data_IF_516411242114
#
_entry.id   IF_516411242114
#
_cell.length_a   1.000
_cell.length_b   1.000
_cell.length_c   1.000
_cell.angle_alpha   90.00
_cell.angle_beta   90.00
_cell.angle_gamma   90.00
#
_symmetry.space_group_name_H-M   'P 1'
#
loop_
_entity.id
_entity.type
_entity.pdbx_description
1 polymer ?
#
# COMPACT_ATOMS: atom_id res chain seq x y z
N UNK A 1 34.28 13.79 -16.39
CA UNK A 1 32.93 14.07 -16.86
C UNK A 1 31.80 13.34 -15.86
N UNK A 2 31.03 14.22 -15.62
CA UNK A 2 29.84 13.86 -14.84
C UNK A 2 29.22 12.59 -15.34
N UNK A 3 29.83 11.37 -14.90
CA UNK A 3 28.80 10.20 -15.56
C UNK A 3 27.91 9.72 -14.51
N UNK A 4 27.01 10.64 -14.17
CA UNK A 4 26.03 9.73 -13.34
C UNK A 4 25.18 8.96 -13.91
N UNK A 5 24.47 7.75 -13.40
CA UNK A 5 23.44 7.35 -13.65
C UNK A 5 22.86 6.68 -12.52
N UNK A 6 21.48 6.31 -13.06
CA UNK A 6 20.42 6.23 -12.52
C UNK A 6 19.93 4.88 -12.03
N UNK A 7 20.59 3.96 -10.82
CA UNK A 7 20.45 2.64 -11.07
C UNK A 7 18.53 1.74 -11.08
N UNK A 8 18.06 2.78 -10.69
CA UNK A 8 16.67 1.99 -10.47
C UNK A 8 15.56 2.25 -11.56
N UNK A 9 16.61 3.23 -12.89
CA UNK A 9 15.59 3.56 -13.91
C UNK A 9 15.26 2.19 -14.55
N UNK A 10 13.73 2.52 -15.40
CA UNK A 10 13.56 0.78 -15.86
C UNK A 10 14.15 1.36 -17.02
N UNK A 11 14.16 1.92 -17.91
CA UNK A 11 15.40 2.26 -18.78
C UNK A 11 16.63 2.52 -18.60
N UNK A 12 17.79 1.37 -18.69
CA UNK A 12 18.87 1.41 -18.47
C UNK A 12 19.71 2.49 -19.82
N UNK A 13 19.39 3.04 -20.46
CA UNK A 13 20.01 3.87 -21.33
C UNK A 13 19.26 5.60 -21.22
N UNK A 14 18.47 5.29 -19.70
CA UNK A 14 18.50 6.92 -19.17
C UNK A 14 19.89 7.98 -19.00
N UNK A 15 20.02 8.81 -19.50
CA UNK A 15 21.23 9.37 -19.18
C UNK A 15 20.76 11.41 -18.85
N UNK A 16 21.45 12.23 -18.12
CA UNK A 16 21.17 13.46 -18.12
C UNK A 16 21.04 14.02 -18.82
N UNK A 17 20.97 13.66 -20.30
CA UNK A 17 21.28 14.65 -21.23
C UNK A 17 22.13 15.84 -21.03
N UNK A 18 21.92 16.70 -21.86
CA UNK A 18 22.79 18.05 -21.87
C UNK A 18 22.06 19.11 -21.10
N UNK A 19 22.78 19.60 -19.99
CA UNK A 19 22.38 20.47 -19.37
C UNK A 19 21.64 21.66 -19.72
N UNK A 20 20.75 22.07 -18.91
CA UNK A 20 19.67 23.26 -19.70
C UNK A 20 20.55 24.64 -19.36
N UNK A 21 21.39 24.25 -18.26
CA UNK A 21 22.65 25.43 -17.34
C UNK A 21 23.61 24.92 -16.97
N UNK A 22 24.36 25.87 -17.75
CA UNK A 22 25.92 25.69 -16.91
C UNK A 22 26.34 26.83 -16.85
N UNK A 23 27.10 26.79 -15.58
CA UNK A 23 27.75 28.13 -15.01
C UNK A 23 28.89 27.98 -14.20
N UNK A 24 30.16 28.72 -13.97
CA UNK A 24 31.32 28.07 -13.16
C UNK A 24 31.01 29.75 -12.13
N UNK A 25 31.00 29.22 -11.07
CA UNK A 25 31.39 30.38 -9.99
C UNK A 25 32.45 30.39 -9.25
N UNK A 26 33.62 31.04 -9.42
CA UNK A 26 34.98 30.57 -8.80
C UNK A 26 35.21 29.51 -9.34
N UNK A 27 35.94 28.16 -8.27
CA UNK A 27 36.41 26.93 -8.25
C UNK A 27 35.01 26.32 -8.83
N UNK A 28 33.37 26.53 -8.39
CA UNK A 28 32.45 25.18 -8.11
C UNK A 28 31.81 25.46 -9.53
N UNK A 29 31.55 24.39 -10.36
CA UNK A 29 30.97 24.32 -11.68
C UNK A 29 29.25 23.97 -11.52
N UNK A 30 28.72 25.09 -11.78
CA UNK A 30 27.19 24.43 -11.75
C UNK A 30 26.22 24.41 -12.66
N UNK A 31 25.75 22.79 -12.50
CA UNK A 31 24.72 22.52 -13.83
C UNK A 31 23.32 22.50 -13.35
N UNK A 32 22.79 22.36 -14.53
CA UNK A 32 21.22 21.89 -13.92
C UNK A 32 20.35 21.26 -15.41
N UNK A 33 19.98 20.40 -15.04
CA UNK A 33 19.49 19.11 -16.02
C UNK A 33 18.13 19.24 -15.42
N UNK A 34 17.28 18.24 -16.63
CA UNK A 34 15.70 18.07 -16.07
C UNK A 34 15.43 16.46 -16.88
N UNK A 35 15.35 15.78 -16.03
CA UNK A 35 15.41 13.96 -16.57
C UNK A 35 13.90 13.58 -16.28
N UNK A 36 13.37 13.53 -17.32
CA UNK A 36 11.94 12.55 -17.02
C UNK A 36 11.94 10.93 -17.22
N UNK A 37 11.51 10.31 -16.64
CA UNK A 37 11.73 8.30 -17.15
C UNK A 37 10.93 7.68 -15.73
N UNK A 38 11.31 6.49 -16.19
CA UNK A 38 10.32 5.66 -15.07
C UNK A 38 10.85 4.49 -14.16
N UNK A 39 10.97 5.28 -13.62
CA UNK A 39 12.02 4.29 -11.85
C UNK A 39 11.11 3.15 -11.29
N UNK A 40 11.90 2.46 -10.98
CA UNK A 40 11.49 0.89 -10.12
C UNK A 40 11.36 1.48 -8.73
N UNK A 41 10.38 1.03 -7.98
CA UNK A 41 10.48 1.15 -6.47
C UNK A 41 9.53 -0.43 -6.15
N UNK A 42 9.95 -0.40 -5.08
CA UNK A 42 9.22 -1.94 -4.31
C UNK A 42 8.34 -1.15 -3.29
N UNK A 43 6.77 -1.69 -3.61
CA UNK A 43 5.80 -1.36 -3.30
C UNK A 43 5.33 -2.22 -1.91
N UNK A 44 4.81 -1.58 -0.79
CA UNK A 44 4.13 -2.15 0.30
C UNK A 44 2.55 -2.18 0.63
N UNK A 45 1.66 -3.36 0.17
CA UNK A 45 0.34 -3.46 -0.13
C UNK A 45 -0.26 -3.80 1.47
N UNK A 46 0.31 -4.56 2.29
CA UNK A 46 0.13 -5.23 3.54
C UNK A 46 -1.00 -4.32 4.50
N UNK A 47 -0.93 -2.54 4.01
CA UNK A 47 -1.76 -1.87 4.86
C UNK A 47 -3.13 -1.59 4.22
N UNK A 48 -3.00 -1.45 2.58
CA UNK A 48 -3.89 -1.05 1.57
C UNK A 48 -5.28 -1.28 1.97
N UNK A 49 -6.28 -0.55 1.92
CA UNK A 49 -5.84 1.39 0.66
C UNK A 49 -4.86 2.02 1.75
N UNK A 50 -5.05 1.94 3.23
CA UNK A 50 -3.98 2.88 3.81
C UNK A 50 -2.75 2.84 3.64
N UNK A 51 -1.85 2.30 2.59
CA UNK A 51 -0.65 2.43 2.36
C UNK A 51 -0.12 3.63 2.61
N UNK A 52 1.39 3.41 2.29
CA UNK A 52 2.20 4.65 2.73
C UNK A 52 3.40 3.56 1.40
N UNK A 53 3.82 4.48 0.57
CA UNK A 53 5.02 4.16 -0.30
C UNK A 53 6.06 5.08 0.09
N UNK A 54 7.10 4.18 -0.58
CA UNK A 54 8.39 4.95 -0.50
C UNK A 54 8.87 4.59 -2.07
N UNK A 55 8.90 6.06 -2.69
CA UNK A 55 9.42 6.19 -4.65
C UNK A 55 11.14 6.53 -4.40
N UNK A 56 12.06 5.95 -4.14
CA UNK A 56 12.93 6.68 -3.94
C UNK A 56 13.59 6.49 -5.52
N UNK A 57 14.71 7.99 -5.82
CA UNK A 57 14.91 8.19 -6.73
C UNK A 57 16.54 8.28 -6.86
N UNK A 58 17.30 6.94 -7.28
CA UNK A 58 18.56 6.79 -7.22
C UNK A 58 19.82 7.28 -7.86
N UNK A 59 20.92 8.15 -7.64
CA UNK A 59 21.80 8.49 -8.67
C UNK A 59 22.84 8.36 -7.90
N UNK A 60 23.86 7.82 -9.02
CA UNK A 60 25.00 7.15 -8.34
C UNK A 60 26.29 6.91 -9.74
N UNK A 61 27.21 7.23 -9.45
CA UNK A 61 28.65 7.41 -10.27
C UNK A 61 28.57 6.15 -10.80
N UNK A 62 28.50 5.89 -11.99
CA UNK A 62 28.67 4.77 -12.66
C UNK A 62 30.22 3.63 -12.48
N UNK A 63 31.32 4.76 -12.84
CA UNK A 63 32.44 4.24 -12.44
C UNK A 63 33.07 4.37 -11.73
N UNK A 64 33.19 6.07 -10.23
CA UNK A 64 34.22 6.23 -9.75
C UNK A 64 33.40 5.69 -8.23
N UNK A 65 34.36 5.12 -7.64
CA UNK A 65 34.22 5.03 -6.41
C UNK A 65 33.87 5.93 -5.21
N UNK A 66 33.55 5.73 -3.66
CA UNK A 66 33.17 6.90 -3.22
C UNK A 66 34.54 7.38 -2.24
N UNK A 67 35.88 6.97 -2.92
CA UNK A 67 37.24 7.40 -2.75
C UNK A 67 37.45 8.45 -3.62
N UNK A 68 36.75 8.88 -4.65
CA UNK A 68 37.20 9.44 -6.06
C UNK A 68 35.41 10.90 -6.22
N UNK A 69 34.64 10.12 -5.76
CA UNK A 69 33.34 11.16 -5.44
C UNK A 69 32.29 10.74 -4.66
N UNK A 70 32.08 11.86 -3.90
CA UNK A 70 31.19 11.28 -2.99
C UNK A 70 29.53 12.94 -3.42
N UNK A 71 28.52 12.29 -3.13
CA UNK A 71 27.07 13.26 -3.41
C UNK A 71 27.18 13.62 -2.07
N UNK A 72 26.90 15.04 -1.78
CA UNK A 72 26.39 15.76 -0.75
C UNK A 72 25.27 17.08 -0.86
N UNK A 73 24.12 16.62 0.17
CA UNK A 73 23.60 17.16 0.34
C UNK A 73 23.80 18.98 0.49
N UNK A 74 23.49 19.82 -0.75
CA UNK A 74 23.33 21.00 -1.07
C UNK A 74 22.72 21.76 1.09
N UNK A 75 24.03 22.54 1.68
CA UNK A 75 23.45 23.35 2.87
C UNK A 75 22.40 23.88 2.77
N UNK A 76 22.13 24.57 1.77
CA UNK A 76 20.26 25.22 1.76
C UNK A 76 19.41 24.16 1.31
N UNK A 77 19.56 23.23 0.80
CA UNK A 77 18.04 21.89 0.89
C UNK A 77 18.28 21.46 1.83
N UNK A 78 19.02 20.90 3.02
CA UNK A 78 19.59 20.81 4.43
C UNK A 78 18.74 21.66 5.10
N UNK A 79 18.54 23.20 4.95
CA UNK A 79 18.02 23.89 5.50
C UNK A 79 16.53 24.20 5.91
N UNK A 80 16.35 23.66 4.35
CA UNK A 80 14.60 24.06 4.30
C UNK A 80 13.84 22.90 5.25
N UNK A 81 12.73 23.79 5.54
CA UNK A 81 11.34 22.78 6.11
C UNK A 81 11.06 21.56 5.24
N UNK A 82 10.33 20.69 5.70
CA UNK A 82 9.56 19.84 4.90
C UNK A 82 8.32 20.92 3.91
N UNK A 83 7.56 21.55 4.21
CA UNK A 83 6.19 22.03 3.56
C UNK A 83 7.39 22.89 2.39
N UNK A 84 8.82 23.48 2.70
CA UNK A 84 9.57 23.81 0.93
C UNK A 84 10.12 23.05 0.46
N UNK A 85 10.02 21.69 0.94
CA UNK A 85 10.95 20.24 0.04
C UNK A 85 9.53 19.82 -0.77
N UNK A 86 8.54 20.57 -0.53
CA UNK A 86 7.35 19.44 -1.24
C UNK A 86 6.47 20.51 -2.48
N UNK A 87 7.62 21.72 -1.91
CA UNK A 87 6.68 23.13 -3.28
C UNK A 87 7.50 22.49 -4.35
N UNK A 88 6.85 22.62 -5.72
CA UNK A 88 7.68 21.97 -6.99
C UNK A 88 8.93 23.05 -7.37
N UNK A 89 10.03 22.46 -7.65
CA UNK A 89 11.54 23.26 -7.86
C UNK A 89 10.71 24.18 -9.14
N UNK A 90 9.82 23.78 -10.55
CA UNK A 90 9.58 24.83 -11.45
C UNK A 90 8.92 25.52 -11.02
N UNK A 91 7.98 25.19 -10.43
CA UNK A 91 6.73 26.23 -9.48
C UNK A 91 6.81 26.64 -8.60
N UNK A 92 6.99 27.64 -7.57
CA UNK A 92 6.68 27.60 -5.76
C UNK A 92 5.90 27.84 -5.65
N UNK A 93 4.59 27.86 -6.82
CA UNK A 93 2.97 27.97 -6.14
C UNK A 93 2.50 26.61 -6.34
N UNK A 94 2.96 25.87 -6.78
CA UNK A 94 2.12 24.80 -7.18
C UNK A 94 2.88 23.28 -6.05
N UNK A 95 2.07 22.30 -5.44
CA UNK A 95 2.99 21.23 -4.65
C UNK A 95 3.26 20.09 -5.79
N UNK A 96 4.23 19.22 -5.39
CA UNK A 96 4.51 17.98 -6.13
C UNK A 96 2.69 17.05 -6.19
N UNK A 97 2.04 16.98 -5.72
CA UNK A 97 0.73 16.55 -5.50
C UNK A 97 0.09 16.72 -6.54
N UNK A 98 0.29 16.18 -7.83
CA UNK A 98 0.11 15.79 -9.25
C UNK A 98 -0.58 14.76 -9.32
N UNK A 99 0.14 13.32 -8.76
CA UNK A 99 -0.34 11.81 -8.96
C UNK A 99 -1.67 11.95 -8.48
N UNK A 100 -2.67 11.64 -9.09
CA UNK A 100 -3.94 10.85 -8.77
C UNK A 100 -4.38 10.02 -7.72
N UNK A 101 -5.13 10.35 -6.63
CA UNK A 101 -5.50 9.24 -5.52
C UNK A 101 -4.47 9.46 -4.96
N UNK A 102 -3.20 10.49 -4.59
CA UNK A 102 -2.22 9.74 -3.73
C UNK A 102 -1.89 11.26 -3.63
N UNK A 103 -1.02 11.53 -2.22
CA UNK A 103 -0.39 12.71 -1.14
C UNK A 103 0.66 12.41 -1.23
N UNK A 104 1.78 13.23 -1.43
CA UNK A 104 2.84 13.15 -1.05
C UNK A 104 3.60 14.06 0.00
N UNK A 105 3.43 13.00 1.29
CA UNK A 105 3.72 13.53 2.90
C UNK A 105 4.79 14.00 3.13
N UNK A 106 6.17 12.84 2.33
CA UNK A 106 7.29 13.93 3.14
C UNK A 106 8.41 13.25 1.67
N UNK A 107 9.34 14.64 1.45
CA UNK A 107 10.88 14.30 0.58
C UNK A 107 11.93 14.09 1.24
N UNK A 108 12.44 12.75 1.44
CA UNK A 108 13.89 12.91 2.36
C UNK A 108 14.72 13.16 1.26
N UNK A 109 16.03 13.28 1.49
CA UNK A 109 17.58 13.62 1.01
C UNK A 109 18.28 12.67 1.69
N UNK A 110 19.05 11.59 0.83
CA UNK A 110 19.84 10.97 2.05
C UNK A 110 21.29 10.82 1.23
N UNK A 111 22.60 10.88 1.55
CA UNK A 111 23.63 10.26 0.93
C UNK A 111 24.05 8.74 1.53
N UNK A 112 23.98 8.25 0.75
CA UNK A 112 24.54 6.60 1.18
C UNK A 112 25.42 6.55 0.50
N UNK A 113 26.28 4.94 1.46
CA UNK A 113 27.45 4.37 0.67
C UNK A 113 26.91 2.94 0.42
N UNK A 114 26.74 2.63 -1.02
CA UNK A 114 26.43 1.23 -1.38
C UNK A 114 27.78 0.83 -2.27
N UNK A 115 28.11 -1.36 -1.80
CA UNK A 115 29.11 -1.41 -2.29
C UNK A 115 28.98 -3.15 -1.64
N UNK A 116 29.75 -3.71 -2.74
CA UNK A 116 29.97 -5.47 -2.49
C UNK A 116 31.69 -5.58 -2.23
N UNK A 117 31.28 -6.40 -1.20
CA UNK A 117 32.86 -7.23 -1.10
C UNK A 117 33.09 -7.91 -1.88
N UNK A 118 32.67 -8.60 -3.30
CA UNK A 118 32.90 -9.29 -3.95
C UNK A 118 33.39 -8.10 -5.06
N UNK A 119 34.19 -8.74 -5.69
CA UNK A 119 35.12 -8.34 -7.00
C UNK A 119 34.49 -7.48 -8.03
N UNK A 120 33.01 -8.32 -8.27
CA UNK A 120 32.31 -8.03 -9.55
C UNK A 120 33.07 -9.02 -10.57
N UNK A 121 34.09 -9.67 -10.91
CA UNK A 121 34.84 -10.28 -11.80
C UNK A 121 35.90 -9.74 -12.25
N UNK A 122 36.07 -8.23 -11.50
CA UNK A 122 37.50 -7.47 -12.37
C UNK A 122 38.21 -7.85 -11.01
N UNK A 123 39.78 -8.45 -12.17
CA UNK A 123 41.01 -9.05 -11.44
C UNK A 123 41.63 -7.83 -11.01
N UNK A 124 41.41 -6.16 -11.42
CA UNK A 124 41.93 -4.59 -10.91
C UNK A 124 41.77 -3.80 -9.22
N UNK A 125 40.44 -4.75 -9.81
CA UNK A 125 40.11 -4.54 -7.80
C UNK A 125 40.51 -5.28 -7.18
N UNK A 126 41.14 -4.24 -6.20
CA UNK A 126 42.13 -5.00 -4.72
C UNK A 126 40.69 -5.33 -3.97
N UNK A 127 40.82 -6.36 -4.10
CA UNK A 127 39.74 -7.54 -3.28
C UNK A 127 39.99 -7.20 -1.62
N UNK A 128 40.62 -7.08 -0.97
CA UNK A 128 41.11 -6.39 0.33
C UNK A 128 39.93 -5.32 1.07
N UNK A 129 39.70 -4.49 0.04
CA UNK A 129 38.77 -3.41 0.41
C UNK A 129 37.39 -3.80 0.07
N UNK A 130 37.06 -4.24 -0.54
CA UNK A 130 35.15 -4.15 -1.36
C UNK A 130 35.11 -3.21 -1.86
N UNK A 131 34.02 -3.05 -3.41
CA UNK A 131 33.48 -1.84 -3.70
C UNK A 131 33.05 -1.10 -3.56
N UNK A 132 33.13 -0.24 -3.32
CA UNK A 132 31.99 1.11 -3.01
C UNK A 132 31.53 2.36 -3.40
N UNK A 133 30.33 2.81 -3.95
CA UNK A 133 29.98 3.93 -4.12
C UNK A 133 29.03 4.88 -3.52
N UNK A 134 29.71 6.17 -3.87
CA UNK A 134 28.71 7.10 -3.44
C UNK A 134 27.19 7.20 -4.24
N UNK A 135 25.98 7.03 -3.36
CA UNK A 135 24.47 6.98 -3.73
C UNK A 135 24.08 8.11 -3.22
N UNK A 136 22.89 8.80 -3.61
CA UNK A 136 22.74 10.16 -3.36
C UNK A 136 20.83 9.18 -3.85
N UNK A 137 20.41 9.51 -2.63
CA UNK A 137 18.76 8.72 -2.89
C UNK A 137 18.23 10.06 -2.41
N UNK A 138 16.92 10.25 -3.13
CA UNK A 138 15.75 11.00 -3.02
C UNK A 138 14.54 10.31 -2.93
N UNK A 139 13.86 10.50 -1.56
CA UNK A 139 13.00 9.21 -1.31
C UNK A 139 11.53 9.93 -0.77
N UNK A 140 10.66 9.88 -1.43
CA UNK A 140 9.06 10.49 -2.17
C UNK A 140 8.17 9.42 -1.31
N UNK A 141 8.00 10.03 -0.03
CA UNK A 141 7.14 9.09 0.57
C UNK A 141 5.45 10.02 0.06
N UNK A 142 4.72 8.65 -0.56
CA UNK A 142 3.47 8.78 -0.91
C UNK A 142 2.47 8.07 0.01
N UNK A 143 1.35 8.84 0.58
CA UNK A 143 0.03 8.38 0.85
C UNK A 143 -0.86 8.06 -0.35
N UNK A 144 -1.66 7.51 0.22
CA UNK A 144 -3.03 7.25 -1.21
C UNK A 144 -4.12 8.08 -0.20
N UNK A 145 -5.00 8.27 -1.47
CA UNK A 145 -6.19 9.05 -1.01
C UNK A 145 -7.47 7.69 -0.73
N UNK A 146 -7.88 7.60 0.43
CA UNK A 146 -8.39 6.52 0.97
C UNK A 146 -9.82 6.54 0.44
N UNK A 147 -10.48 7.85 0.68
CA UNK A 147 -11.99 8.79 0.92
C UNK A 147 -13.01 7.88 0.11
N UNK A 148 -12.69 8.05 -1.38
CA UNK A 148 -13.62 7.42 -2.27
C UNK A 148 -13.26 6.21 -2.81
N UNK A 149 -12.02 5.29 -2.55
CA UNK A 149 -11.80 4.09 -2.45
C UNK A 149 -12.93 3.29 -1.33
N UNK A 150 -12.85 3.89 -0.23
CA UNK A 150 -13.56 3.19 1.05
C UNK A 150 -15.01 3.29 0.90
N UNK A 151 -15.20 4.23 0.28
CA UNK A 151 -16.90 4.28 0.16
C UNK A 151 -17.30 3.48 -0.95
N UNK A 152 -16.44 3.45 -2.47
CA UNK A 152 -16.70 2.35 -3.27
C UNK A 152 -16.76 1.02 -2.78
N UNK A 153 -16.03 0.74 -1.49
CA UNK A 153 -15.67 -0.81 -1.51
C UNK A 153 -16.71 -1.36 0.04
N UNK A 154 -16.40 -0.38 0.86
CA UNK A 154 -17.00 -0.52 2.17
C UNK A 154 -18.63 -0.16 2.52
N UNK A 155 -19.16 0.54 1.28
CA UNK A 155 -20.65 0.95 1.25
C UNK A 155 -21.05 -0.39 0.96
N UNK A 156 -21.03 -1.11 -0.53
CA UNK A 156 -21.63 -2.17 -0.46
C UNK A 156 -21.61 -3.89 0.21
N UNK A 157 -20.14 -3.65 1.05
CA UNK A 157 -19.92 -4.63 2.24
C UNK A 157 -20.87 -4.35 2.72
N UNK A 158 -20.72 -3.08 3.45
CA UNK A 158 -22.05 -2.51 4.47
C UNK A 158 -23.42 -2.99 5.00
N UNK A 159 -23.51 -2.93 3.07
CA UNK A 159 -24.92 -3.38 2.77
C UNK A 159 -25.29 -5.00 2.90
N UNK A 160 -24.29 -5.38 2.39
CA UNK A 160 -24.32 -7.13 2.93
C UNK A 160 -24.37 -7.52 3.94
N UNK A 161 -23.70 -6.66 4.90
CA UNK A 161 -23.87 -6.90 6.53
C UNK A 161 -25.28 -6.99 7.07
N UNK A 162 -25.63 -5.43 6.76
CA UNK A 162 -27.29 -5.32 6.93
C UNK A 162 -28.20 -6.40 6.53
N UNK A 163 -27.95 -7.10 5.21
CA UNK A 163 -29.02 -8.02 4.70
C UNK A 163 -28.63 -9.05 5.34
N UNK A 164 -27.29 -9.67 5.43
CA UNK A 164 -27.15 -11.02 6.14
C UNK A 164 -28.06 -10.53 7.84
N UNK A 165 -27.52 -9.86 8.12
CA UNK A 165 -28.39 -9.47 9.80
C UNK A 165 -30.16 -9.33 9.51
N UNK A 166 -30.33 -8.91 8.20
CA UNK A 166 -32.34 -9.07 8.32
C UNK A 166 -32.62 -10.17 8.68
N UNK A 167 -31.84 -11.54 7.64
CA UNK A 167 -32.13 -12.38 7.35
C UNK A 167 -32.29 -13.70 8.97
N UNK A 168 -31.49 -13.42 9.95
CA UNK A 168 -32.12 -13.24 10.92
C UNK A 168 -33.59 -13.52 11.81
N UNK A 169 -33.88 -12.25 11.14
CA UNK A 169 -35.30 -12.30 11.51
C UNK A 169 -36.12 -13.24 11.14
N UNK A 170 -36.21 -13.62 9.45
CA UNK A 170 -37.07 -14.40 9.54
C UNK A 170 -37.50 -15.66 10.10
N UNK A 171 -38.83 -16.32 9.73
CA UNK A 171 -39.03 -17.63 10.76
C UNK A 171 -38.28 -18.62 10.18
N UNK A 172 -38.10 -19.59 10.96
CA UNK A 172 -37.67 -20.86 11.00
C UNK A 172 -38.05 -21.79 9.45
N UNK A 173 -39.38 -21.45 9.50
CA UNK A 173 -40.29 -21.58 8.12
C UNK A 173 -39.81 -21.33 6.91
N UNK A 174 -38.93 -20.06 6.59
CA UNK A 174 -38.46 -19.67 5.23
C UNK A 174 -36.73 -20.25 5.33
N UNK A 175 -36.37 -21.22 5.65
CA UNK A 175 -34.88 -22.02 6.09
C UNK A 175 -34.39 -21.53 4.80
N UNK A 176 -34.73 -22.08 3.92
CA UNK A 176 -34.19 -21.81 2.32
C UNK A 176 -33.70 -20.82 2.08
N UNK A 177 -34.80 -19.59 2.41
CA UNK A 177 -34.43 -17.94 2.00
C UNK A 177 -33.35 -17.69 2.94
N UNK A 178 -33.46 -17.88 4.44
CA UNK A 178 -32.10 -17.44 5.07
C UNK A 178 -30.86 -18.27 4.76
N UNK A 179 -30.82 -19.78 4.55
CA UNK A 179 -29.28 -19.99 4.05
C UNK A 179 -29.24 -19.89 2.23
N UNK A 180 -30.11 -19.09 1.46
CA UNK A 180 -29.94 -18.57 0.07
C UNK A 180 -29.35 -17.20 0.56
N UNK A 181 -29.84 -16.55 1.25
CA UNK A 181 -29.24 -15.14 1.67
C UNK A 181 -27.56 -15.20 1.94
N UNK A 182 -27.18 -16.02 2.76
CA UNK A 182 -26.15 -16.38 3.29
C UNK A 182 -24.99 -16.78 2.39
N UNK A 183 -25.76 -17.78 1.27
CA UNK A 183 -24.85 -18.23 0.34
C UNK A 183 -24.20 -16.64 -0.95
N UNK A 184 -25.38 -15.61 -1.13
CA UNK A 184 -25.17 -15.21 -2.12
C UNK A 184 -24.62 -13.75 -1.47
N UNK A 185 -24.58 -13.90 -0.07
CA UNK A 185 -23.34 -12.65 0.70
C UNK A 185 -22.13 -13.71 0.51
N UNK A 186 -21.94 -15.00 1.12
CA UNK A 186 -20.69 -15.54 0.86
C UNK A 186 -20.07 -15.17 -1.13
N UNK A 187 -21.15 -15.36 -2.37
CA UNK A 187 -20.60 -14.99 -3.66
C UNK A 187 -20.84 -13.78 -3.77
N UNK A 188 -21.65 -12.92 -3.22
CA UNK A 188 -21.55 -11.45 -3.66
C UNK A 188 -19.96 -10.98 -3.24
N UNK A 189 -19.71 -11.15 -1.95
CA UNK A 189 -18.27 -10.99 -1.04
C UNK A 189 -16.79 -11.25 -1.71
N UNK A 190 -17.06 -12.80 -2.18
CA UNK A 190 -15.95 -13.04 -2.70
C UNK A 190 -15.60 -12.46 -4.42
N UNK A 191 -16.49 -12.08 -5.05
CA UNK A 191 -16.65 -11.48 -6.12
C UNK A 191 -16.28 -9.72 -6.24
N UNK A 192 -17.03 -8.83 -5.00
CA UNK A 192 -15.92 -8.04 -4.76
C UNK A 192 -14.26 -8.06 -4.46
N UNK A 193 -14.14 -9.05 -3.62
CA UNK A 193 -13.24 -9.27 -3.05
C UNK A 193 -11.73 -9.48 -4.39
N UNK A 194 -12.54 -10.18 -5.62
CA UNK A 194 -12.12 -10.07 -6.37
C UNK A 194 -11.45 -8.88 -7.59
N UNK A 195 -13.04 -8.24 -7.11
CA UNK A 195 -12.69 -6.55 -8.18
C UNK A 195 -11.67 -6.08 -7.17
N UNK A 196 -11.16 -5.88 -6.01
CA UNK A 196 -10.55 -5.55 -5.35
C UNK A 196 -8.86 -5.80 -5.81
N UNK A 197 -8.95 -7.00 -5.37
CA UNK A 197 -7.69 -7.77 -5.91
C UNK A 197 -6.68 -7.77 -7.22
N UNK A 198 -7.65 -7.59 -8.14
CA UNK A 198 -7.69 -7.89 -9.27
C UNK A 198 -6.68 -6.31 -9.83
N UNK A 199 -6.61 -5.61 -9.49
CA UNK A 199 -5.81 -4.58 -9.73
C UNK A 199 -4.30 -4.14 -8.80
N UNK A 200 -4.56 -5.32 -7.51
CA UNK A 200 -3.05 -5.06 -7.04
C UNK A 200 -1.89 -5.98 -7.59
N UNK A 201 -1.00 -5.93 -7.64
CA UNK A 201 0.27 -6.71 -8.58
C UNK A 201 0.02 -7.98 -7.93
N UNK A 202 0.68 -9.11 -8.47
CA UNK A 202 0.46 -10.51 -7.41
C UNK A 202 1.72 -10.67 -6.66
N UNK A 203 0.65 -10.58 -5.31
CA UNK A 203 1.21 -10.27 -3.99
C UNK A 203 0.99 -12.00 -3.06
N UNK A 204 2.31 -12.18 -2.11
CA UNK A 204 1.76 -13.69 -1.43
C UNK A 204 1.00 -13.33 -0.34
N UNK A 205 0.86 -11.94 0.38
CA UNK A 205 0.78 -11.74 1.20
C UNK A 205 -0.45 -11.61 1.46
N UNK A 206 -1.14 -11.66 2.82
CA UNK A 206 -2.75 -10.64 2.87
C UNK A 206 -2.67 -9.34 3.62
N UNK A 207 -3.99 -8.58 2.72
CA UNK A 207 -3.71 -7.14 2.57
C UNK A 207 -4.79 -7.06 3.73
N UNK A 208 -5.12 -5.59 4.38
CA UNK A 208 -6.14 -5.09 5.33
C UNK A 208 -7.28 -5.26 4.77
N UNK A 209 -8.03 -5.14 3.55
CA UNK A 209 -8.95 -5.01 2.96
C UNK A 209 -9.30 -6.59 3.18
N UNK A 210 -8.63 -7.45 2.96
CA UNK A 210 -9.45 -8.87 2.11
C UNK A 210 -9.52 -9.53 4.11
N UNK A 211 -9.17 -8.90 4.94
CA UNK A 211 -8.81 -9.09 6.56
C UNK A 211 -10.76 -8.94 6.55
N UNK A 212 -11.49 -7.96 6.33
CA UNK A 212 -12.72 -7.26 6.36
C UNK A 212 -13.74 -8.41 5.43
N UNK A 213 -13.57 -9.01 3.84
CA UNK A 213 -13.88 -9.64 3.58
C UNK A 213 -13.71 -11.13 4.44
N UNK A 214 -12.68 -11.73 4.43
CA UNK A 214 -12.51 -12.83 5.10
C UNK A 214 -13.51 -13.22 6.53
N UNK A 215 -13.27 -12.11 7.00
CA UNK A 215 -14.56 -11.92 7.92
C UNK A 215 -15.56 -12.18 8.02
N UNK A 216 -16.09 -11.56 6.85
CA UNK A 216 -17.54 -11.03 6.74
C UNK A 216 -18.18 -12.99 5.94
N UNK A 217 -17.30 -13.24 5.31
CA UNK A 217 -17.15 -14.86 4.98
C UNK A 217 -17.66 -15.69 5.85
N UNK A 218 -16.55 -15.23 6.78
CA UNK A 218 -16.95 -16.49 8.32
C UNK A 218 -17.77 -15.89 9.05
N UNK A 219 -19.02 -15.12 8.83
CA UNK A 219 -19.59 -14.85 9.79
C UNK A 219 -20.76 -15.20 8.90
N UNK A 220 -21.13 -15.23 7.23
CA UNK A 220 -21.85 -15.94 6.50
C UNK A 220 -21.90 -17.53 6.64
N UNK A 221 -20.54 -17.79 6.82
CA UNK A 221 -20.53 -19.39 7.36
C UNK A 221 -20.95 -20.06 8.65
N UNK A 222 -21.07 -18.91 9.80
CA UNK A 222 -21.09 -19.04 11.20
C UNK A 222 -23.24 -19.07 10.95
N UNK A 223 -23.32 -18.08 10.06
CA UNK A 223 -25.28 -18.19 9.73
C UNK A 223 -25.39 -19.58 9.12
N UNK A 224 -24.97 -19.77 7.83
CA UNK A 224 -25.45 -20.93 7.52
C UNK A 224 -25.21 -22.16 8.71
N UNK A 225 -24.47 -22.48 9.82
CA UNK A 225 -24.62 -23.34 10.54
C UNK A 225 -25.45 -22.96 11.37
N UNK A 226 -25.63 -21.79 11.56
CA UNK A 226 -26.94 -21.74 12.59
C UNK A 226 -28.44 -21.89 12.13
N UNK A 227 -28.63 -21.40 10.91
CA UNK A 227 -29.81 -22.06 10.01
C UNK A 227 -29.94 -23.27 10.10
N UNK A 228 -28.89 -24.24 9.78
CA UNK A 228 -29.19 -25.56 9.52
C UNK A 228 -29.29 -25.89 10.99
N UNK A 229 -28.31 -25.59 11.98
CA UNK A 229 -28.59 -26.38 13.42
C UNK A 229 -29.81 -25.83 14.16
N UNK A 230 -30.60 -24.72 14.01
CA UNK A 230 -31.95 -23.91 14.05
C UNK A 230 -32.91 -24.70 13.32
N UNK A 231 -32.88 -24.83 12.30
CA UNK A 231 -33.97 -25.83 11.27
C UNK A 231 -34.18 -27.18 11.83
N UNK A 232 -33.12 -28.16 12.06
CA UNK A 232 -32.96 -29.13 12.61
C UNK A 232 -33.46 -29.52 14.07
N UNK A 233 -33.41 -28.16 14.82
CA UNK A 233 -33.97 -28.30 16.35
C UNK A 233 -35.98 -28.07 16.23
N UNK A 234 -35.72 -26.72 15.41
CA UNK A 234 -37.23 -26.55 15.02
C UNK A 234 -38.14 -27.99 14.26
N UNK A 235 -37.37 -28.90 13.32
CA UNK A 235 -38.14 -30.15 13.26
C UNK A 235 -38.39 -31.04 14.51
N UNK A 236 -37.14 -31.18 15.87
CA UNK A 236 -37.50 -31.75 16.79
C UNK A 236 -38.14 -31.79 17.84
N UNK A 237 -38.92 -30.54 17.87
CA UNK A 237 -39.55 -29.50 18.70
C UNK A 237 -38.94 -29.06 19.84
N UNK A 238 -37.70 -28.81 19.88
CA UNK A 238 -36.86 -27.96 20.82
C UNK A 238 -37.23 -26.25 21.27
N UNK A 239 -38.18 -25.73 21.43
CA UNK A 239 -38.50 -24.84 20.96
C UNK A 239 -37.59 -23.88 22.12
N UNK A 240 -37.47 -24.31 23.32
CA UNK A 240 -36.30 -23.66 24.79
C UNK A 240 -35.00 -23.40 23.69
N UNK A 241 -34.65 -24.31 23.22
CA UNK A 241 -33.40 -24.71 22.34
C UNK A 241 -33.16 -23.42 21.42
N UNK A 242 -33.79 -23.67 20.69
CA UNK A 242 -34.24 -22.68 19.33
C UNK A 242 -34.35 -21.23 19.82
N UNK A 243 -35.26 -20.74 21.20
CA UNK A 243 -35.57 -19.28 21.56
C UNK A 243 -33.70 -18.83 22.13
N UNK A 244 -33.13 -19.85 22.50
CA UNK A 244 -31.90 -19.06 22.81
C UNK A 244 -30.95 -18.97 21.99
N UNK A 245 -30.82 -19.85 20.91
CA UNK A 245 -30.34 -20.16 19.58
C UNK A 245 -30.51 -18.70 19.19
N UNK A 246 -31.70 -18.22 18.88
CA UNK A 246 -32.09 -17.31 17.82
C UNK A 246 -31.76 -15.92 18.50
N UNK A 247 -32.05 -15.97 19.89
CA UNK A 247 -31.88 -14.55 20.41
C UNK A 247 -30.13 -14.20 20.82
N UNK A 248 -29.81 -15.58 20.96
CA UNK A 248 -28.18 -15.16 20.70
C UNK A 248 -27.39 -14.88 19.41
N UNK A 249 -27.70 -15.60 18.24
CA UNK A 249 -27.37 -15.00 16.93
C UNK A 249 -27.88 -13.56 16.55
N UNK A 250 -28.95 -12.88 17.08
CA UNK A 250 -29.25 -11.39 17.08
C UNK A 250 -28.32 -10.01 17.55
N UNK A 251 -27.90 -11.47 19.19
CA UNK A 251 -26.91 -10.26 19.83
C UNK A 251 -25.61 -10.63 19.04
N UNK A 252 -25.10 -11.68 19.06
CA UNK A 252 -23.71 -11.67 18.68
C UNK A 252 -23.16 -11.43 17.19
N UNK A 253 -24.23 -11.64 16.11
CA UNK A 253 -23.97 -10.99 15.30
C UNK A 253 -23.40 -9.17 15.37
N UNK A 254 -24.26 -8.52 15.60
CA UNK A 254 -23.34 -7.03 15.51
C UNK A 254 -22.47 -6.56 16.57
N UNK A 255 -22.44 -7.53 17.86
CA UNK A 255 -21.37 -7.73 18.90
C UNK A 255 -20.44 -7.75 17.93
N UNK A 256 -19.82 -9.01 17.59
CA UNK A 256 -18.62 -9.43 16.42
C UNK A 256 -19.04 -8.76 15.62
N UNK A 257 -19.45 -8.00 14.63
CA UNK A 257 -19.12 -6.58 13.62
C UNK A 257 -18.59 -5.65 14.43
N UNK A 258 -18.86 -5.11 15.43
CA UNK A 258 -18.74 -4.07 16.17
C UNK A 258 -17.22 -4.02 16.76
N UNK A 259 -17.27 -5.30 17.17
CA UNK A 259 -15.98 -5.88 17.89
C UNK A 259 -14.87 -6.02 16.57
N UNK A 260 -15.33 -6.67 15.60
CA UNK A 260 -14.89 -6.39 14.41
C UNK A 260 -13.82 -5.00 13.81
N UNK A 261 -14.84 -4.09 13.78
CA UNK A 261 -14.64 -2.75 13.14
C UNK A 261 -13.83 -2.49 13.98
N UNK A 262 -14.02 -2.36 15.50
CA UNK A 262 -13.22 -1.64 16.50
C UNK A 262 -11.62 -2.11 16.33
N UNK A 263 -11.20 -3.77 16.59
CA UNK A 263 -9.93 -4.32 16.24
C UNK A 263 -9.43 -3.78 14.89
N UNK A 264 -10.05 -3.81 13.77
CA UNK A 264 -9.42 -3.63 12.63
C UNK A 264 -9.08 -1.78 12.31
N UNK A 265 -9.62 -0.88 13.61
CA UNK A 265 -9.85 0.41 13.73
C UNK A 265 -8.16 0.48 14.50
N UNK A 266 -8.38 -0.63 15.69
CA UNK A 266 -6.89 -0.45 16.28
C UNK A 266 -6.14 -0.92 15.69
N UNK A 267 -5.80 -2.02 14.57
CA UNK A 267 -4.53 -2.80 14.00
C UNK A 267 -4.07 -1.92 12.49
N UNK A 268 -5.31 -1.02 12.17
CA UNK A 268 -5.37 -0.28 10.91
C UNK A 268 -5.41 1.26 10.61
N UNK A 269 -5.79 1.26 11.47
CA UNK A 269 -6.64 3.02 11.54
C UNK A 269 -5.27 4.23 12.27
#
# INVERSE_FOLDING_TARGET
>A
VLNVWVPNAVDKSLALGDPLESKQVGDTKYRLFHVEGTFKADLEFRRFPFDVQHLPIVLQNRTLPDSSVVYVLDAAVRAQTQAERLESAGDSTSTIDSIPNWRVDQALFTAETVGTTANMGDPSADAAGGLYYSQFVTDLQVRRDVGGFLVKNLLPLGLLVMATYVSLFLGYDAVTSRVSMAITGILSSAVMLNSVTSVLPAISYTVAIEWLYYLFILICVALLVIDLVGSSWAAKGRKRRLRWLTIGSRIAYPVVVVAAAITYWAVFG
#
